data_IF_498923073309
#
_entry.id   IF_498923073309
#
_cell.length_a   1.000
_cell.length_b   1.000
_cell.length_c   1.000
_cell.angle_alpha   90.00
_cell.angle_beta   90.00
_cell.angle_gamma   90.00
#
_symmetry.space_group_name_H-M   'P 1'
#
loop_
_entity.id
_entity.type
_entity.pdbx_description
1 polymer ?
#
# COMPACT_ATOMS: atom_id res chain seq x y z
N UNK A 1 -6.25 13.69 36.56
CA UNK A 1 -5.18 13.74 36.12
C UNK A 1 -5.00 13.30 34.55
N UNK A 2 -4.39 14.16 33.61
CA UNK A 2 -4.58 14.17 32.11
C UNK A 2 -4.37 12.30 31.74
N UNK A 3 -4.21 12.18 30.63
CA UNK A 3 -4.22 10.55 30.29
C UNK A 3 -2.86 10.48 29.60
N UNK A 4 -2.28 9.44 29.69
CA UNK A 4 -0.10 9.33 29.36
C UNK A 4 -0.39 9.83 27.90
N UNK A 5 0.61 10.43 27.31
CA UNK A 5 0.42 9.77 25.54
C UNK A 5 0.60 8.73 25.08
N UNK A 6 0.05 8.40 24.05
CA UNK A 6 0.07 6.99 23.57
C UNK A 6 1.72 6.70 23.28
N UNK A 7 2.12 5.64 24.12
CA UNK A 7 3.28 5.24 23.33
C UNK A 7 4.10 4.77 22.53
N UNK A 8 4.93 5.16 21.90
CA UNK A 8 5.41 4.65 20.49
C UNK A 8 5.56 3.35 19.90
N UNK A 9 4.75 2.32 20.74
CA UNK A 9 4.24 1.25 19.93
C UNK A 9 2.87 1.25 19.60
N UNK A 10 2.37 2.32 20.65
CA UNK A 10 1.22 2.41 19.41
C UNK A 10 0.74 3.11 18.41
N UNK A 11 1.57 3.75 17.98
CA UNK A 11 2.06 4.98 16.71
C UNK A 11 2.58 3.34 15.56
N UNK A 12 3.66 2.30 15.90
CA UNK A 12 4.00 1.24 15.04
C UNK A 12 2.73 -0.03 15.02
N UNK A 13 1.90 0.17 15.54
CA UNK A 13 0.31 -0.65 15.22
C UNK A 13 -0.84 -0.15 14.07
N UNK A 14 -0.55 1.65 14.47
CA UNK A 14 -1.71 2.72 13.63
C UNK A 14 -0.84 2.22 12.21
N UNK A 15 -0.24 2.40 11.78
CA UNK A 15 1.14 2.61 10.77
C UNK A 15 1.01 1.28 10.10
N UNK A 16 1.70 0.24 10.31
CA UNK A 16 1.69 -0.91 9.86
C UNK A 16 0.18 -2.07 9.74
N UNK A 17 -0.36 -1.73 10.41
CA UNK A 17 -1.52 -2.26 10.38
C UNK A 17 -2.47 -2.04 9.08
N UNK A 18 -1.89 -0.29 8.94
CA UNK A 18 -3.13 0.58 8.13
C UNK A 18 -2.13 0.10 5.98
N UNK A 19 -1.02 -0.11 6.33
CA UNK A 19 -0.40 -0.22 5.48
C UNK A 19 -0.46 -2.03 4.76
N UNK A 20 -0.49 -2.56 5.59
CA UNK A 20 -1.13 -4.15 5.37
C UNK A 20 -2.09 -4.21 5.06
N UNK A 21 -2.91 -3.70 5.30
CA UNK A 21 -4.24 -3.72 4.58
C UNK A 21 -4.53 -3.04 3.58
N UNK A 22 -3.71 -1.60 3.23
CA UNK A 22 -3.65 -1.33 1.68
C UNK A 22 -2.60 -2.09 0.73
N UNK A 23 -1.65 -2.57 1.12
CA UNK A 23 -1.15 -3.73 0.09
C UNK A 23 -2.39 -5.31 0.25
N UNK A 24 -2.61 -5.36 0.73
CA UNK A 24 -3.51 -6.76 0.62
C UNK A 24 -5.03 -6.11 -0.55
N UNK A 25 -5.26 -5.04 -0.10
CA UNK A 25 -6.12 -4.61 -1.46
C UNK A 25 -5.39 -4.30 -2.55
N UNK A 26 -4.39 -3.62 -2.69
CA UNK A 26 -4.03 -3.15 -3.90
C UNK A 26 -3.21 -4.56 -4.23
N UNK A 27 -3.34 -5.88 -4.11
CA UNK A 27 -2.97 -7.26 -4.21
C UNK A 27 -4.25 -7.89 -4.82
N UNK A 28 -5.00 -7.42 -4.16
CA UNK A 28 -6.22 -8.07 -4.75
C UNK A 28 -6.99 -7.13 -6.02
N UNK A 29 -6.58 -5.76 -5.64
CA UNK A 29 -6.78 -4.63 -6.94
C UNK A 29 -6.90 -5.67 -8.53
N UNK A 30 -5.05 -6.07 -8.29
CA UNK A 30 -4.11 -6.13 -9.21
C UNK A 30 -4.70 -7.70 -9.98
N UNK A 31 -4.72 -8.70 -8.73
CA UNK A 31 -5.53 -9.68 -9.66
C UNK A 31 -6.96 -9.31 -10.41
N UNK A 32 -7.45 -9.13 -9.74
CA UNK A 32 -8.95 -8.33 -10.61
C UNK A 32 -8.74 -7.39 -11.83
N UNK A 33 -7.74 -6.95 -11.81
CA UNK A 33 -7.43 -5.60 -12.87
C UNK A 33 -6.27 -5.83 -13.50
N UNK A 34 -5.74 -7.12 -13.87
CA UNK A 34 -4.35 -7.65 -13.92
C UNK A 34 -3.10 -6.47 -15.38
N UNK A 35 -4.64 -5.78 -15.85
CA UNK A 35 -4.05 -5.04 -16.94
C UNK A 35 -3.12 -3.61 -16.52
N UNK A 36 -3.96 -3.37 -14.96
CA UNK A 36 -2.40 -2.33 -14.45
C UNK A 36 -1.39 -3.15 -13.66
N UNK A 37 -0.81 -4.28 -13.47
CA UNK A 37 0.75 -4.78 -13.32
C UNK A 37 1.45 -4.04 -13.85
N UNK A 38 0.81 -3.99 -16.00
CA UNK A 38 2.10 -3.85 -16.60
C UNK A 38 1.99 -1.84 -16.91
N UNK A 39 1.31 -1.62 -16.62
CA UNK A 39 1.00 -0.46 -16.33
C UNK A 39 1.75 0.48 -15.58
N UNK A 40 2.08 -0.40 -14.13
CA UNK A 40 2.66 0.40 -12.74
C UNK A 40 3.82 -0.61 -12.19
N UNK A 41 4.55 -1.37 -13.43
CA UNK A 41 5.37 -2.63 -13.49
C UNK A 41 6.74 -1.72 -12.34
N UNK A 42 7.08 -0.48 -12.86
CA UNK A 42 8.36 -0.14 -12.31
C UNK A 42 7.87 -0.06 -10.80
N UNK A 43 6.92 0.68 -10.38
CA UNK A 43 6.42 1.01 -8.78
C UNK A 43 6.38 -0.14 -8.27
N UNK A 44 5.49 -0.95 -8.92
CA UNK A 44 5.30 -2.29 -8.18
C UNK A 44 6.85 -3.35 -8.38
N UNK A 45 7.45 -3.20 -8.94
CA UNK A 45 9.24 -4.15 -8.89
C UNK A 45 9.36 -3.20 -8.03
N UNK A 46 9.68 -1.68 -7.29
CA UNK A 46 10.65 -1.11 -6.36
C UNK A 46 9.58 -1.61 -5.32
N UNK A 47 8.40 -1.92 -5.26
CA UNK A 47 7.57 -2.86 -3.76
C UNK A 47 8.03 -4.09 -3.56
N UNK A 48 8.51 -4.63 -4.63
CA UNK A 48 8.71 -6.16 -4.91
C UNK A 48 10.28 -6.57 -3.68
N UNK A 49 10.92 -5.63 -4.45
CA UNK A 49 12.44 -5.33 -3.38
C UNK A 49 12.22 -5.24 -2.16
N UNK A 50 11.25 -4.94 -1.72
CA UNK A 50 10.94 -4.34 0.11
C UNK A 50 11.27 -5.47 0.79
N UNK A 51 12.00 -5.57 1.94
CA UNK A 51 11.85 -7.25 2.60
C UNK A 51 10.91 -7.62 2.93
N UNK A 52 10.50 -8.98 3.04
CA UNK A 52 9.47 -9.25 4.32
C UNK A 52 8.53 -10.20 2.80
N UNK A 53 7.60 -10.72 3.83
CA UNK A 53 6.47 -11.50 3.17
C UNK A 53 5.89 -10.79 2.32
N UNK A 54 5.32 -9.52 2.44
CA UNK A 54 4.67 -8.60 1.52
C UNK A 54 5.27 -8.12 -0.14
N UNK A 55 6.82 -8.02 -0.06
CA UNK A 55 7.83 -8.19 -1.09
C UNK A 55 7.58 -9.24 -2.29
N UNK A 56 7.70 -10.30 -1.32
CA UNK A 56 7.98 -11.80 -1.87
C UNK A 56 6.41 -11.77 -2.72
N UNK A 57 4.89 -11.18 -2.14
CA UNK A 57 3.97 -11.37 -2.84
C UNK A 57 4.01 -10.47 -3.93
N UNK A 58 4.46 -8.96 -3.92
CA UNK A 58 4.81 -8.15 -4.93
C UNK A 58 4.66 -8.89 -6.00
N UNK A 59 6.29 -9.34 -5.86
CA UNK A 59 7.35 -10.35 -7.17
C UNK A 59 5.96 -11.25 -6.94
N UNK A 60 5.87 -12.04 -6.58
CA UNK A 60 4.99 -13.27 -7.43
C UNK A 60 4.35 -12.51 -8.49
N UNK A 61 3.27 -12.02 -8.00
CA UNK A 61 2.44 -11.37 -8.91
C UNK A 61 3.36 -10.96 -10.19
N UNK A 62 4.06 -10.09 -10.09
CA UNK A 62 4.74 -9.24 -10.98
C UNK A 62 5.46 -10.52 -11.99
N UNK A 63 5.94 -11.54 -11.42
CA UNK A 63 6.44 -12.62 -12.13
C UNK A 63 5.53 -13.19 -13.33
N UNK A 64 4.47 -13.66 -12.78
CA UNK A 64 3.20 -13.83 -13.01
C UNK A 64 2.76 -13.28 -14.46
N UNK A 65 2.89 -11.74 -13.94
CA UNK A 65 2.02 -11.19 -15.04
C UNK A 65 3.30 -11.12 -16.67
N UNK A 66 4.42 -11.10 -16.16
CA UNK A 66 5.02 -10.59 -17.20
C UNK A 66 5.54 -12.45 -17.69
N UNK A 67 5.04 -13.22 -17.23
CA UNK A 67 5.23 -14.85 -18.26
C UNK A 67 3.91 -15.01 -18.73
N UNK A 68 2.78 -14.44 -18.48
CA UNK A 68 1.37 -14.92 -18.70
C UNK A 68 0.93 -13.35 -19.64
N UNK A 69 1.15 -13.43 -21.44
CA UNK A 69 0.58 -11.98 -21.85
C UNK A 69 -0.92 -12.24 -21.78
N UNK A 70 -1.87 -13.18 -21.14
CA UNK A 70 -2.90 -13.27 -21.04
C UNK A 70 -3.47 -13.38 -19.89
N UNK A 71 -3.34 -12.68 -18.78
CA UNK A 71 -3.50 -12.79 -17.38
C UNK A 71 -5.19 -13.42 -16.69
N UNK A 72 -5.17 -14.41 -16.76
CA UNK A 72 -6.58 -14.73 -15.84
C UNK A 72 -6.63 -14.98 -14.30
N UNK A 73 -7.35 -14.19 -13.96
CA UNK A 73 -7.75 -13.88 -12.26
C UNK A 73 -7.63 -14.95 -11.80
N UNK A 74 -8.47 -16.12 -12.59
CA UNK A 74 -8.26 -17.58 -11.99
C UNK A 74 -7.18 -18.74 -11.72
N UNK A 75 -6.19 -18.24 -12.59
CA UNK A 75 -4.80 -18.50 -12.84
C UNK A 75 -4.22 -17.64 -11.74
N UNK A 76 -4.09 -16.34 -11.54
CA UNK A 76 -3.03 -15.85 -11.13
C UNK A 76 -3.34 -16.35 -9.45
N UNK A 77 -4.32 -16.72 -9.02
CA UNK A 77 -4.90 -16.96 -7.45
C UNK A 77 -4.44 -18.47 -7.52
N UNK A 78 -4.54 -19.74 -8.69
CA UNK A 78 -4.12 -20.92 -8.32
C UNK A 78 -2.18 -20.29 -7.86
N UNK A 79 -2.04 -19.78 -8.73
CA UNK A 79 -0.61 -18.95 -9.01
C UNK A 79 0.26 -19.18 -7.01
N UNK A 80 -0.71 -18.06 -6.53
CA UNK A 80 -0.65 -17.61 -5.69
C UNK A 80 -1.00 -18.90 -4.17
N UNK A 81 -2.08 -19.94 -4.63
CA UNK A 81 -1.87 -20.61 -3.52
C UNK A 81 -0.94 -21.71 -3.58
N UNK A 82 -0.59 -22.17 -4.95
CA UNK A 82 0.73 -22.84 -5.07
C UNK A 82 2.35 -22.45 -4.55
N UNK A 83 2.50 -20.91 -4.57
CA UNK A 83 3.63 -20.63 -4.52
C UNK A 83 3.72 -20.66 -2.56
N UNK A 84 3.12 -21.13 -2.02
CA UNK A 84 3.28 -21.29 -0.69
C UNK A 84 2.35 -20.25 0.29
N UNK A 85 1.55 -19.25 -0.26
CA UNK A 85 0.76 -18.49 0.13
C UNK A 85 -0.20 -18.52 0.39
N UNK A 86 -0.99 -20.33 0.34
CA UNK A 86 -1.96 -20.64 0.75
C UNK A 86 -2.99 -19.49 1.75
N UNK A 87 -2.42 -19.36 3.18
CA UNK A 87 -3.81 -18.47 3.93
C UNK A 87 -3.50 -17.01 3.89
N UNK A 88 -2.46 -16.59 2.92
CA UNK A 88 -2.83 -15.03 2.26
C UNK A 88 -3.82 -14.95 0.97
N UNK A 89 -3.64 -16.05 -0.07
CA UNK A 89 -4.58 -16.47 -1.08
C UNK A 89 -6.15 -16.78 -0.12
N UNK A 90 -6.18 -17.17 0.93
CA UNK A 90 -7.76 -17.14 1.67
C UNK A 90 -8.11 -15.79 2.08
N UNK A 91 -6.78 -14.79 2.48
CA UNK A 91 -7.47 -13.87 3.04
C UNK A 91 -7.54 -12.60 1.61
N UNK A 92 -6.38 -12.93 0.58
CA UNK A 92 -6.94 -12.25 -0.63
C UNK A 92 -8.35 -12.42 -0.75
N UNK A 93 -8.88 -13.57 -1.14
CA UNK A 93 -9.87 -14.08 -1.11
C UNK A 93 -11.30 -13.02 -0.56
N UNK A 94 -11.14 -12.08 1.04
CA UNK A 94 -12.11 -11.62 1.69
C UNK A 94 -11.49 -10.12 1.01
N UNK A 95 -10.35 -9.98 0.93
CA UNK A 95 -10.56 -8.73 0.35
C UNK A 95 -11.62 -7.90 -0.22
N UNK A 96 -12.36 -8.65 -0.84
CA UNK A 96 -13.82 -7.96 -1.57
C UNK A 96 -14.49 -7.56 -0.52
N UNK A 97 -14.37 -7.75 0.82
CA UNK A 97 -14.48 -6.72 2.34
C UNK A 97 -13.96 -5.54 2.65
N UNK A 98 -12.92 -5.50 1.43
CA UNK A 98 -11.68 -4.19 2.10
C UNK A 98 -13.05 -3.04 1.43
N UNK A 99 -12.83 -1.60 1.86
CA UNK A 99 -13.52 -0.84 1.68
C UNK A 99 -12.79 0.36 0.49
N UNK A 100 -12.59 -1.02 -0.93
CA UNK A 100 -12.01 0.04 -1.87
C UNK A 100 -12.34 -0.34 -3.17
N UNK A 101 -12.83 0.71 -4.09
CA UNK A 101 -13.50 0.42 -5.32
C UNK A 101 -12.87 -0.73 -6.40
N UNK A 102 -11.97 -0.37 -6.33
CA UNK A 102 -10.79 -1.88 -6.98
C UNK A 102 -11.16 -3.09 -6.37
N UNK A 103 -11.35 -3.49 -4.91
CA UNK A 103 -12.18 -4.85 -4.72
C UNK A 103 -13.50 -5.73 -4.56
N UNK A 104 -14.03 -4.14 -5.10
CA UNK A 104 -15.63 -4.40 -4.94
C UNK A 104 -15.85 -5.40 -6.73
N UNK A 105 -16.54 -5.64 -6.91
CA UNK A 105 -16.98 -6.90 -8.48
C UNK A 105 -18.08 -5.42 -8.92
N UNK A 106 -18.78 -4.90 -8.29
CA UNK A 106 -20.01 -4.11 -8.95
C UNK A 106 -19.60 -2.45 -9.13
N UNK A 107 -18.59 -2.21 -8.96
CA UNK A 107 -17.81 -0.67 -9.40
C UNK A 107 -17.40 -0.57 -10.82
N UNK A 108 -17.83 0.46 -11.25
CA UNK A 108 -17.04 0.88 -12.77
C UNK A 108 -15.34 0.73 -13.01
N UNK A 109 -14.61 0.06 -13.92
CA UNK A 109 -14.18 -1.09 -14.25
C UNK A 109 -12.80 0.58 -14.34
N UNK A 110 -13.36 1.70 -14.86
CA UNK A 110 -12.70 2.72 -15.29
C UNK A 110 -12.06 3.51 -13.85
N UNK A 111 -12.92 3.51 -13.28
CA UNK A 111 -12.65 3.86 -11.80
C UNK A 111 -11.91 3.19 -10.82
N UNK A 112 -12.39 1.92 -10.48
CA UNK A 112 -11.31 0.91 -10.11
C UNK A 112 -9.84 0.76 -10.53
N UNK A 113 -9.56 1.11 -11.60
CA UNK A 113 -8.27 1.30 -12.45
C UNK A 113 -7.49 2.53 -12.09
N UNK A 114 -8.70 3.69 -11.58
CA UNK A 114 -7.59 4.98 -11.28
C UNK A 114 -7.62 4.71 -10.03
N UNK A 115 -7.98 4.46 -8.97
CA UNK A 115 -8.02 4.01 -7.40
C UNK A 115 -6.85 2.98 -7.08
N UNK A 116 -6.83 2.30 -8.06
CA UNK A 116 -5.35 1.35 -7.72
C UNK A 116 -4.22 2.04 -7.95
N UNK A 117 -4.13 2.50 -9.05
CA UNK A 117 -2.52 3.36 -9.55
C UNK A 117 -2.29 3.97 -8.80
N UNK A 118 -3.86 4.37 -8.04
CA UNK A 118 -3.41 6.04 -6.78
C UNK A 118 -3.08 5.46 -5.73
N UNK A 119 -3.84 3.93 -5.28
CA UNK A 119 -3.39 3.14 -3.57
C UNK A 119 -2.31 2.83 -4.18
N UNK A 120 -1.35 1.99 -5.36
CA UNK A 120 -0.17 1.69 -5.69
C UNK A 120 0.61 3.02 -5.41
N UNK A 121 0.62 3.97 -6.05
CA UNK A 121 1.37 5.56 -5.79
C UNK A 121 1.28 5.62 -4.59
N UNK A 122 0.81 5.41 -3.33
CA UNK A 122 0.32 5.66 -1.92
C UNK A 122 1.05 4.93 -1.05
N UNK A 123 0.99 3.86 -1.21
CA UNK A 123 1.65 2.42 -0.63
C UNK A 123 3.20 2.88 -1.03
N UNK A 124 3.81 2.79 -2.36
CA UNK A 124 4.95 2.88 -2.24
C UNK A 124 6.04 4.04 -1.86
N UNK A 125 5.07 5.42 -1.55
CA UNK A 125 5.53 6.56 -1.58
C UNK A 125 5.47 6.57 0.20
N UNK A 126 4.69 6.05 1.08
CA UNK A 126 4.59 6.10 2.89
C UNK A 126 5.82 5.84 3.46
N UNK A 127 6.29 4.40 2.95
CA UNK A 127 7.64 4.37 3.79
C UNK A 127 8.70 5.29 3.24
N UNK A 128 9.04 5.68 2.14
CA UNK A 128 9.95 6.70 1.61
C UNK A 128 9.88 8.21 2.72
N UNK A 129 8.84 8.46 3.02
CA UNK A 129 8.62 10.05 3.57
C UNK A 129 8.73 9.34 5.12
N UNK A 130 7.91 8.13 5.81
CA UNK A 130 8.28 8.15 7.08
C UNK A 130 9.97 7.87 7.29
N UNK A 131 10.72 7.58 6.47
CA UNK A 131 11.67 7.37 6.72
C UNK A 131 12.44 8.52 6.18
N UNK A 132 12.83 9.12 5.58
CA UNK A 132 13.02 10.67 5.29
C UNK A 132 12.60 11.55 6.37
N UNK A 133 11.41 11.60 7.17
CA UNK A 133 10.71 12.30 8.21
C UNK A 133 11.28 11.63 9.82
N UNK A 134 11.95 11.15 9.88
CA UNK A 134 12.53 9.96 11.17
C UNK A 134 14.00 10.66 11.01
N UNK A 135 14.77 10.51 9.94
CA UNK A 135 15.75 11.32 9.41
C UNK A 135 16.20 12.22 9.63
N UNK A 136 15.08 13.33 9.19
CA UNK A 136 14.61 14.85 9.32
C UNK A 136 14.88 15.23 10.90
N UNK A 137 13.97 14.26 11.24
CA UNK A 137 13.59 14.60 12.91
C UNK A 137 14.62 14.27 13.76
N UNK A 138 15.78 13.60 13.43
CA UNK A 138 16.92 13.10 14.16
C UNK A 138 17.66 14.09 14.02
N UNK A 139 17.89 15.14 12.77
CA UNK A 139 18.99 16.16 12.26
C UNK A 139 18.45 17.22 13.46
N UNK A 140 17.24 17.55 13.23
CA UNK A 140 16.68 19.06 14.01
C UNK A 140 17.23 18.38 15.62
N UNK A 141 17.04 17.18 15.65
CA UNK A 141 17.27 16.56 17.32
C UNK A 141 18.95 17.21 17.92
N UNK A 142 19.44 16.69 16.64
CA UNK A 142 21.27 16.81 16.89
C UNK A 142 21.47 18.20 16.94
N UNK A 143 21.06 18.75 15.80
CA UNK A 143 21.37 20.41 15.95
C UNK A 143 20.19 21.19 15.08
N UNK A 144 19.82 22.09 15.88
CA UNK A 144 18.54 23.05 15.43
C UNK A 144 19.16 23.64 14.36
N UNK A 145 18.47 23.86 12.89
CA UNK A 145 18.55 24.62 11.93
C UNK A 145 17.67 25.15 11.40
N UNK A 146 17.01 26.06 11.05
CA UNK A 146 15.76 26.84 10.24
C UNK A 146 15.47 25.43 8.46
N UNK A 147 17.01 25.31 8.30
CA UNK A 147 16.86 24.52 7.04
C UNK A 147 16.63 22.98 6.97
N UNK A 148 16.99 22.55 8.52
CA UNK A 148 16.25 21.06 8.73
C UNK A 148 14.67 21.16 9.52
N UNK A 149 14.79 22.20 10.08
CA UNK A 149 12.71 22.66 10.72
C UNK A 149 12.00 22.60 9.46
N UNK A 150 12.31 23.24 8.44
CA UNK A 150 11.91 23.56 6.84
C UNK A 150 11.52 22.50 6.42
N UNK A 151 12.56 21.38 6.11
CA UNK A 151 12.83 20.07 5.54
C UNK A 151 11.81 18.90 6.83
N UNK A 152 11.41 19.32 7.96
CA UNK A 152 10.71 18.39 8.63
C UNK A 152 9.78 18.67 8.24
N UNK A 153 9.39 19.98 8.50
CA UNK A 153 7.71 20.39 8.03
C UNK A 153 7.33 20.18 6.89
N UNK A 154 8.13 20.41 5.67
CA UNK A 154 7.42 20.01 4.47
C UNK A 154 7.54 17.97 4.20
N UNK A 155 7.98 17.57 5.49
CA UNK A 155 7.55 15.93 4.91
C UNK A 155 6.44 15.42 6.03
N UNK A 156 6.36 16.24 7.10
CA UNK A 156 5.21 16.35 7.66
C UNK A 156 3.92 16.64 6.82
N UNK A 157 3.52 17.97 6.31
CA UNK A 157 2.58 18.24 5.26
C UNK A 157 2.60 16.95 4.07
N UNK A 158 3.71 16.59 3.60
CA UNK A 158 3.36 14.96 2.32
C UNK A 158 3.03 13.99 3.02
N UNK A 159 3.19 13.88 4.23
CA UNK A 159 3.03 12.84 4.94
C UNK A 159 1.25 12.83 4.83
N UNK A 160 0.56 13.95 5.47
CA UNK A 160 -0.90 14.23 5.96
C UNK A 160 -1.46 14.42 3.91
N UNK A 161 -0.56 14.63 3.28
CA UNK A 161 -1.44 14.48 1.54
C UNK A 161 -1.62 13.33 1.22
N UNK A 162 -0.71 12.54 1.53
CA UNK A 162 -0.82 10.67 1.44
C UNK A 162 -2.12 10.08 2.38
N UNK A 163 -1.82 10.74 3.46
CA UNK A 163 -3.40 10.38 4.39
C UNK A 163 -4.42 10.67 4.05
N UNK A 164 -4.00 12.23 3.72
CA UNK A 164 -5.68 12.17 2.97
C UNK A 164 -6.00 11.66 1.53
N UNK A 165 -4.99 11.39 0.65
CA UNK A 165 -5.00 10.75 -0.36
C UNK A 165 -5.60 9.00 -0.26
N UNK A 166 -5.37 8.71 0.68
CA UNK A 166 -5.66 7.19 1.41
C UNK A 166 -7.16 7.34 2.20
N UNK A 167 -7.25 8.54 2.43
CA UNK A 167 -8.91 8.62 3.03
C UNK A 167 -9.47 8.73 2.36
N UNK A 168 -9.17 9.21 0.73
CA UNK A 168 -10.42 9.57 -0.64
C UNK A 168 -10.38 8.16 -1.13
N UNK A 169 -9.34 7.19 -1.15
CA UNK A 169 -10.06 5.83 -1.78
C UNK A 169 -10.53 5.11 -1.27
N UNK A 170 -10.72 5.23 0.72
CA UNK A 170 -11.53 4.42 1.65
C UNK A 170 -12.63 4.64 1.12
N UNK A 171 -13.70 3.65 0.46
CA UNK A 171 -15.43 4.01 0.63
C UNK A 171 -15.40 4.00 1.88
N UNK A 172 -15.74 5.12 2.06
CA UNK A 172 -16.54 6.20 3.42
C UNK A 172 -17.92 4.90 3.61
N UNK A 173 -17.99 4.37 4.52
CA UNK A 173 -18.99 3.77 5.20
C UNK A 173 -20.30 4.39 4.97
N UNK A 174 -21.14 4.87 4.20
CA UNK A 174 -22.42 5.30 4.11
C UNK A 174 -23.34 4.16 4.70
N UNK A 175 -23.38 4.14 5.73
CA UNK A 175 -24.64 3.59 6.38
C UNK A 175 -25.41 4.60 7.13
#
# INVERSE_FOLDING_TARGET
PPEPPPSPAAHAVGTGGIDRVLAKAVLAGLIRHPAEITRHVETLTSLAHADGALGRLFEAVVDVALEDRALDSARLRTILATSGFDSQAAELLRADQLPFTFTQKEWDAGRAALDLGEAIAVLAARPQVEAALAEATAAVQARFSDEAFERQVALVRRKAELEMRLANLMLADET
#
